data_IF_514621778421
#
_entry.id   IF_514621778421
#
_cell.length_a   1.000
_cell.length_b   1.000
_cell.length_c   1.000
_cell.angle_alpha   90.00
_cell.angle_beta   90.00
_cell.angle_gamma   90.00
#
_symmetry.space_group_name_H-M   'P 1'
#
loop_
_entity.id
_entity.type
_entity.pdbx_description
1 polymer ?
#
# COMPACT_ATOMS: atom_id res chain seq x y z
N UNK A 1 12.86 35.25 -3.55
CA UNK A 1 11.46 34.59 -4.15
C UNK A 1 11.76 33.30 -3.68
N UNK A 2 10.41 32.64 -3.22
CA UNK A 2 10.05 31.38 -2.58
C UNK A 2 9.94 30.53 -4.17
N UNK A 3 10.67 30.09 -5.00
CA UNK A 3 10.16 29.15 -5.38
C UNK A 3 9.48 27.95 -5.29
N UNK A 4 7.89 28.13 -5.42
CA UNK A 4 7.40 27.01 -4.95
C UNK A 4 7.69 25.39 -5.41
N UNK A 5 8.26 24.74 -4.83
CA UNK A 5 8.73 23.56 -5.28
C UNK A 5 7.63 22.62 -6.47
N UNK A 6 7.91 22.22 -7.77
CA UNK A 6 7.45 21.66 -8.38
C UNK A 6 6.91 20.34 -8.33
N UNK A 7 6.40 19.64 -9.08
CA UNK A 7 5.92 17.65 -9.04
C UNK A 7 7.25 17.15 -9.72
N UNK A 8 8.13 17.94 -10.61
CA UNK A 8 9.42 17.70 -11.53
C UNK A 8 10.15 17.73 -10.23
N UNK A 9 10.68 18.53 -9.55
CA UNK A 9 11.51 18.83 -8.45
C UNK A 9 11.37 17.46 -7.39
N UNK A 10 10.00 17.63 -7.18
CA UNK A 10 9.87 16.30 -6.42
C UNK A 10 10.39 15.03 -7.03
N UNK A 11 10.00 14.43 -7.88
CA UNK A 11 10.03 13.55 -8.15
C UNK A 11 11.39 13.81 -8.73
N UNK A 12 12.29 14.20 -9.24
CA UNK A 12 13.66 14.44 -9.10
C UNK A 12 14.65 14.16 -8.28
N UNK A 13 13.90 14.74 -6.67
CA UNK A 13 14.63 14.31 -5.83
C UNK A 13 14.42 13.06 -5.52
N UNK A 14 13.05 12.33 -5.27
CA UNK A 14 12.98 11.32 -5.35
C UNK A 14 13.85 9.99 -5.60
N UNK A 15 14.39 10.51 -7.07
CA UNK A 15 14.85 9.59 -8.30
C UNK A 15 16.47 9.65 -7.38
N UNK A 16 16.52 11.05 -6.81
CA UNK A 16 18.03 11.12 -6.23
C UNK A 16 18.54 10.43 -4.98
N UNK A 17 17.42 9.92 -4.06
CA UNK A 17 17.12 9.41 -2.76
C UNK A 17 16.79 8.18 -2.80
N UNK A 18 16.28 7.61 -3.94
CA UNK A 18 16.21 6.20 -4.31
C UNK A 18 16.57 5.88 -5.87
N UNK A 19 17.74 5.69 -6.05
CA UNK A 19 18.49 5.09 -7.18
C UNK A 19 17.45 3.93 -7.89
N UNK A 20 17.34 2.86 -7.00
CA UNK A 20 17.27 1.58 -7.65
C UNK A 20 15.98 1.24 -8.95
N UNK A 21 16.03 0.78 -9.35
CA UNK A 21 15.03 0.70 -10.32
C UNK A 21 13.74 -0.23 -9.41
N UNK A 22 12.11 0.64 -9.91
CA UNK A 22 11.29 0.21 -9.18
C UNK A 22 10.49 -0.62 -10.22
N UNK A 23 9.80 -2.14 -9.53
CA UNK A 23 9.26 -2.63 -11.26
C UNK A 23 8.16 -1.68 -11.28
N UNK A 24 7.72 -2.10 -12.69
CA UNK A 24 6.79 -1.10 -13.71
C UNK A 24 5.12 -1.00 -12.38
N UNK A 25 4.72 -2.15 -12.12
CA UNK A 25 3.65 -2.09 -11.56
C UNK A 25 3.31 -1.66 -10.32
N UNK A 26 4.67 -1.40 -9.25
CA UNK A 26 4.54 -1.03 -8.53
C UNK A 26 5.14 0.69 -8.49
N UNK A 27 6.01 1.32 -10.17
CA UNK A 27 6.19 2.35 -10.14
C UNK A 27 5.31 3.48 -10.44
N UNK A 28 3.98 2.98 -10.74
CA UNK A 28 3.06 3.42 -11.12
C UNK A 28 2.46 3.99 -9.43
N UNK A 29 2.29 3.08 -8.61
CA UNK A 29 1.95 3.88 -7.15
C UNK A 29 2.58 4.58 -6.80
N UNK A 30 3.47 4.68 -6.52
CA UNK A 30 4.48 5.17 -5.87
C UNK A 30 4.63 6.59 -7.04
N UNK A 31 4.47 6.99 -7.69
CA UNK A 31 4.25 8.02 -8.68
C UNK A 31 3.11 9.27 -8.58
N UNK A 32 2.14 7.71 -8.37
CA UNK A 32 0.67 8.43 -8.07
C UNK A 32 0.83 9.49 -6.81
N UNK A 33 1.27 8.47 -6.09
CA UNK A 33 1.09 8.56 -4.24
C UNK A 33 1.84 9.89 -4.15
N UNK A 34 3.97 10.11 -4.41
CA UNK A 34 3.61 11.05 -4.77
C UNK A 34 3.34 12.37 -5.45
N UNK A 35 2.95 12.88 -6.82
CA UNK A 35 2.21 13.93 -6.72
C UNK A 35 1.03 14.00 -5.79
N UNK A 36 0.38 13.40 -5.38
CA UNK A 36 -1.05 13.55 -4.43
C UNK A 36 -0.52 14.41 -3.37
N UNK A 37 0.75 13.36 -2.80
CA UNK A 37 1.23 14.15 -1.39
C UNK A 37 1.86 15.85 -1.90
N UNK A 38 2.53 15.82 -2.97
CA UNK A 38 2.88 17.13 -3.65
C UNK A 38 1.67 17.89 -3.82
N UNK A 39 1.23 18.06 -4.38
CA UNK A 39 -0.38 18.62 -4.81
C UNK A 39 -0.96 19.14 -3.42
N UNK A 40 -0.57 18.28 -2.44
CA UNK A 40 -1.60 18.14 -0.91
C UNK A 40 -0.37 19.58 -0.54
N UNK A 41 1.08 19.18 -0.33
CA UNK A 41 2.26 19.91 0.43
C UNK A 41 1.93 21.32 0.00
N UNK A 42 1.61 21.73 -1.25
CA UNK A 42 2.03 23.33 -1.90
C UNK A 42 0.32 23.34 -1.81
N UNK A 43 -0.82 22.93 -1.32
CA UNK A 43 -2.30 23.76 -0.97
C UNK A 43 -2.31 24.70 0.26
N UNK A 44 -2.53 25.89 0.33
CA UNK A 44 -2.43 26.54 1.32
C UNK A 44 -3.20 26.49 2.37
N UNK A 45 -4.55 25.69 1.82
CA UNK A 45 -5.32 25.15 3.57
C UNK A 45 -4.78 24.09 3.93
N UNK A 46 -3.99 22.80 2.99
CA UNK A 46 -3.33 21.72 3.65
C UNK A 46 -2.67 21.52 5.08
N UNK A 47 -2.99 21.30 5.56
CA UNK A 47 -1.93 20.78 7.18
C UNK A 47 -1.68 19.71 7.11
N UNK A 48 -0.86 18.73 8.11
CA UNK A 48 -0.37 17.89 8.42
C UNK A 48 -1.54 17.30 9.25
N UNK A 49 -1.88 16.15 9.66
CA UNK A 49 -2.35 15.24 10.36
C UNK A 49 -2.03 14.06 10.42
N UNK A 50 -2.25 13.26 11.92
CA UNK A 50 -1.66 12.16 11.87
C UNK A 50 -2.98 10.69 11.25
N UNK A 51 -3.93 11.39 10.80
CA UNK A 51 -4.84 10.55 10.18
C UNK A 51 -4.78 10.60 8.57
N UNK A 52 -4.46 11.49 8.24
CA UNK A 52 -3.65 11.83 6.82
C UNK A 52 -2.24 10.71 6.74
N UNK A 53 -1.50 11.02 7.94
CA UNK A 53 -0.43 10.10 7.68
C UNK A 53 -0.20 8.49 8.01
N UNK A 54 -1.46 8.35 8.75
CA UNK A 54 -2.04 6.94 8.75
C UNK A 54 -2.48 6.48 7.55
N UNK A 55 -3.38 7.25 6.57
CA UNK A 55 -3.82 7.07 5.26
C UNK A 55 -2.34 6.93 4.09
N UNK A 56 -1.35 7.56 4.21
CA UNK A 56 -0.47 7.83 3.31
C UNK A 56 0.68 5.98 3.80
N UNK A 57 0.63 6.15 5.05
CA UNK A 57 1.59 4.73 5.70
C UNK A 57 0.40 3.76 4.73
N UNK A 58 -0.65 3.96 5.07
CA UNK A 58 -1.57 2.13 4.74
C UNK A 58 -1.77 2.42 3.04
N UNK A 59 -1.84 3.41 2.25
CA UNK A 59 -1.71 3.31 1.23
C UNK A 59 -0.28 2.74 0.24
N UNK A 60 0.53 3.25 0.63
CA UNK A 60 2.09 2.97 0.88
C UNK A 60 1.99 1.35 0.81
N UNK A 61 1.76 0.76 1.87
CA UNK A 61 1.89 -0.98 2.51
C UNK A 61 1.15 -1.17 1.73
N UNK A 62 -0.30 -1.37 1.76
CA UNK A 62 -1.43 -1.89 1.43
C UNK A 62 -0.93 -2.04 -0.44
N UNK A 63 -0.67 -1.52 -1.21
CA UNK A 63 -0.14 -1.38 -2.41
C UNK A 63 0.93 -1.52 -3.16
N UNK A 64 2.27 -1.51 -2.14
CA UNK A 64 3.93 -2.36 -1.48
C UNK A 64 3.29 -3.50 -1.29
N UNK A 65 2.20 -4.25 -1.24
CA UNK A 65 2.05 -5.77 -0.76
C UNK A 65 2.97 -6.35 -2.05
N UNK A 66 4.16 -7.97 -1.41
CA UNK A 66 4.09 -8.02 -2.27
C UNK A 66 5.34 -7.90 -2.98
N UNK A 67 5.89 -6.79 -2.67
CA UNK A 67 7.03 -6.05 -3.89
C UNK A 67 8.49 -6.57 -3.77
N UNK A 68 9.46 -7.08 -4.63
CA UNK A 68 10.48 -7.24 -4.47
C UNK A 68 11.60 -6.53 -5.23
N UNK A 69 12.81 -6.25 -4.26
CA UNK A 69 13.34 -7.04 -3.23
C UNK A 69 12.34 -6.33 -1.77
N UNK A 70 12.13 -7.13 -1.16
CA UNK A 70 11.07 -6.38 0.22
C UNK A 70 12.38 -5.60 1.03
N UNK A 71 13.49 -5.78 1.04
CA UNK A 71 14.24 -5.00 1.85
C UNK A 71 14.43 -3.22 1.46
N UNK A 72 14.05 -3.11 -0.67
CA UNK A 72 14.18 -1.65 -0.30
C UNK A 72 12.70 -0.85 -0.37
N UNK A 73 10.82 -1.45 -0.14
CA UNK A 73 10.49 -0.92 0.40
C UNK A 73 10.52 0.38 1.42
N UNK A 74 11.40 0.15 2.64
CA UNK A 74 11.59 1.00 3.16
C UNK A 74 12.32 2.19 2.67
N UNK A 75 13.53 2.03 1.71
CA UNK A 75 14.07 2.78 0.91
C UNK A 75 13.27 3.98 -0.06
N UNK A 76 12.32 3.09 -0.16
CA UNK A 76 10.77 4.01 -1.41
C UNK A 76 10.46 5.06 -0.76
N UNK A 77 9.66 4.26 0.55
CA UNK A 77 9.01 4.85 1.14
C UNK A 77 9.66 6.17 1.81
N UNK A 78 11.26 5.91 2.46
CA UNK A 78 11.96 6.65 2.86
C UNK A 78 12.35 8.05 1.53
N UNK A 79 12.18 7.68 0.95
CA UNK A 79 12.41 8.60 -0.54
C UNK A 79 11.53 9.32 -0.48
N UNK A 80 10.43 9.11 -0.68
CA UNK A 80 8.92 9.47 -0.74
C UNK A 80 8.42 10.19 -0.10
N UNK A 81 8.70 9.99 1.45
CA UNK A 81 8.48 11.10 2.43
C UNK A 81 10.07 12.58 2.10
N UNK A 82 11.05 12.25 1.80
CA UNK A 82 11.88 12.73 1.91
C UNK A 82 12.08 13.85 0.79
N UNK A 83 11.54 13.03 -0.06
CA UNK A 83 11.00 13.90 -1.71
C UNK A 83 10.46 15.36 -1.10
N UNK A 84 9.69 15.10 -0.47
CA UNK A 84 8.49 16.50 0.16
C UNK A 84 9.28 17.38 1.66
N UNK A 85 10.15 17.09 1.31
CA UNK A 85 11.17 17.29 3.06
C UNK A 85 10.47 17.09 4.54
N UNK A 86 9.60 15.80 3.92
CA UNK A 86 8.92 15.16 5.45
C UNK A 86 9.79 14.18 6.21
N UNK A 87 9.25 13.97 7.36
CA UNK A 87 9.62 12.71 8.13
C UNK A 87 9.57 11.47 7.96
N UNK A 88 10.23 10.44 7.57
CA UNK A 88 9.30 9.15 7.32
C UNK A 88 9.00 8.21 8.56
N UNK A 89 10.05 8.60 9.83
CA UNK A 89 9.93 8.74 11.02
C UNK A 89 8.58 8.84 11.62
N UNK A 90 8.15 10.74 11.88
CA UNK A 90 7.00 10.61 12.21
C UNK A 90 5.82 9.97 11.98
N UNK A 91 5.90 10.07 10.28
CA UNK A 91 4.53 9.05 9.57
C UNK A 91 4.46 8.01 9.83
N UNK A 92 5.64 7.29 10.03
CA UNK A 92 5.40 6.13 10.50
C UNK A 92 4.97 5.94 12.30
N UNK A 93 5.73 6.14 13.00
CA UNK A 93 4.98 6.78 14.37
C UNK A 93 3.78 7.49 14.62
N UNK A 94 3.43 8.39 14.19
CA UNK A 94 1.99 8.65 13.88
C UNK A 94 1.06 7.99 13.81
N UNK A 95 0.97 7.23 12.93
CA UNK A 95 0.53 5.90 12.15
C UNK A 95 -0.13 4.60 12.86
N UNK A 96 1.31 4.11 13.31
CA UNK A 96 1.44 3.37 14.33
C UNK A 96 0.51 3.36 15.90
N UNK A 97 1.19 4.51 16.59
CA UNK A 97 0.40 5.33 17.51
C UNK A 97 -1.25 5.36 17.51
N UNK A 98 -1.59 6.44 16.34
CA UNK A 98 -3.03 5.90 16.61
C UNK A 98 -3.71 4.94 15.66
N UNK A 99 -3.19 4.48 14.99
CA UNK A 99 -4.14 2.82 14.94
C UNK A 99 -3.99 1.90 16.43
N UNK A 100 -3.06 2.06 17.23
CA UNK A 100 -2.99 1.57 18.60
C UNK A 100 -4.10 2.04 19.16
N UNK A 101 -4.10 2.66 19.49
CA UNK A 101 -5.28 3.79 20.34
C UNK A 101 -6.66 3.15 19.73
N UNK A 102 -6.92 3.32 18.09
CA UNK A 102 -8.26 2.90 17.41
C UNK A 102 -8.51 1.49 18.14
N UNK A 103 -7.69 0.48 17.84
CA UNK A 103 -7.25 -0.83 18.20
C UNK A 103 -8.01 -1.58 19.61
N UNK A 104 -7.51 -0.30 20.85
CA UNK A 104 -7.92 -0.01 21.91
C UNK A 104 -9.34 0.28 22.64
N UNK A 105 -9.85 1.24 21.59
CA UNK A 105 -10.87 1.47 22.10
C UNK A 105 -12.30 0.25 21.60
N UNK A 106 -11.81 -0.15 20.84
CA UNK A 106 -13.22 -0.57 20.24
C UNK A 106 -14.32 0.32 19.38
N UNK A 107 -14.64 0.29 18.36
CA UNK A 107 -15.79 0.90 17.22
C UNK A 107 -16.56 1.88 17.83
N UNK A 108 -17.60 1.18 19.11
CA UNK A 108 -18.40 2.23 19.10
C UNK A 108 -17.84 4.00 20.02
N UNK A 109 -16.75 3.30 20.60
CA UNK A 109 -15.99 4.49 21.61
C UNK A 109 -15.20 5.14 20.47
N UNK A 110 -14.14 4.56 19.30
CA UNK A 110 -13.69 5.58 18.20
C UNK A 110 -14.73 6.06 17.23
N UNK A 111 -16.13 5.42 16.95
CA UNK A 111 -16.67 6.06 16.77
C UNK A 111 -17.41 7.62 17.40
N UNK A 112 -17.72 7.13 18.71
CA UNK A 112 -18.48 8.27 19.55
C UNK A 112 -17.36 9.33 19.89
N UNK A 113 -15.74 9.09 19.72
CA UNK A 113 -14.67 10.12 20.06
C UNK A 113 -14.87 11.05 18.40
N UNK A 114 -14.36 10.27 17.53
CA UNK A 114 -14.40 11.25 16.09
C UNK A 114 -15.63 12.04 15.80
N UNK A 115 -17.18 11.25 15.93
CA UNK A 115 -18.29 11.96 16.39
C UNK A 115 -18.14 13.35 17.24
N UNK A 116 -17.27 13.44 17.80
CA UNK A 116 -17.22 14.30 19.41
C UNK A 116 -18.48 14.39 20.12
N UNK A 117 -18.73 12.92 20.30
CA UNK A 117 -19.99 13.04 21.67
C UNK A 117 -19.22 12.50 22.46
N UNK A 118 -18.03 11.54 22.45
CA UNK A 118 -17.61 11.50 24.18
C UNK A 118 -15.90 11.61 23.39
N UNK A 119 -15.35 11.74 24.84
CA UNK A 119 -13.61 11.63 24.62
C UNK A 119 -12.89 10.40 25.80
N UNK A 120 -12.41 9.56 24.72
CA UNK A 120 -12.11 8.67 25.59
C UNK A 120 -10.61 9.24 26.48
N UNK A 121 -10.40 8.90 27.63
CA UNK A 121 -9.13 9.32 28.54
C UNK A 121 -7.70 8.53 28.06
N UNK A 122 -7.82 7.58 26.87
CA UNK A 122 -6.38 7.55 26.41
C UNK A 122 -6.58 8.58 24.88
N UNK A 123 -7.31 9.65 24.58
CA UNK A 123 -7.40 10.29 23.15
C UNK A 123 -6.40 10.73 23.59
N UNK A 124 -5.99 11.47 24.41
CA UNK A 124 -4.53 12.26 25.09
C UNK A 124 -4.44 13.38 23.83
N UNK A 125 -3.30 13.16 23.39
CA UNK A 125 -2.46 14.71 22.17
C UNK A 125 -3.77 14.72 21.21
N UNK A 126 -3.91 13.62 20.52
CA UNK A 126 -5.27 13.36 19.22
C UNK A 126 -6.17 14.02 19.39
N UNK A 127 -7.26 14.30 20.38
CA UNK A 127 -8.04 15.14 21.32
C UNK A 127 -8.10 16.74 20.29
N UNK A 128 -6.87 17.21 20.92
CA UNK A 128 -6.69 18.42 19.53
C UNK A 128 -6.69 18.10 18.88
N UNK A 129 -5.97 17.40 17.82
CA UNK A 129 -6.30 16.88 16.57
C UNK A 129 -7.94 17.15 15.84
N UNK A 130 -8.31 16.35 16.66
CA UNK A 130 -9.74 15.67 16.01
C UNK A 130 -10.74 17.42 16.26
N UNK A 131 -10.03 18.52 17.19
CA UNK A 131 -11.30 19.24 17.87
C UNK A 131 -10.51 20.62 16.73
N UNK A 132 -9.31 20.65 16.22
CA UNK A 132 -8.59 21.59 14.99
C UNK A 132 -9.24 21.54 13.92
N UNK A 133 -9.44 19.66 13.29
CA UNK A 133 -10.06 19.64 12.11
C UNK A 133 -11.34 20.33 12.02
N UNK A 134 -12.48 19.67 12.79
CA UNK A 134 -13.56 20.29 13.32
C UNK A 134 -13.87 21.23 13.44
N UNK A 135 -12.94 22.38 13.51
CA UNK A 135 -13.44 23.68 13.82
C UNK A 135 -12.49 24.59 12.57
N UNK A 136 -11.60 23.76 11.93
CA UNK A 136 -11.44 24.47 10.59
C UNK A 136 -12.23 24.68 9.79
N UNK A 137 -12.59 26.05 9.11
CA UNK A 137 -13.71 25.67 7.72
C UNK A 137 -12.85 25.70 7.06
N UNK A 138 -11.63 26.04 6.41
CA UNK A 138 -11.17 25.68 5.25
C UNK A 138 -10.01 24.00 5.29
N UNK A 139 -10.80 23.04 6.09
CA UNK A 139 -9.78 21.95 6.16
C UNK A 139 -9.93 21.06 4.57
N UNK A 140 -8.98 20.76 4.23
CA UNK A 140 -8.42 20.34 3.36
C UNK A 140 -8.26 19.28 2.84
N UNK A 141 -10.07 18.31 2.82
CA UNK A 141 -9.84 17.13 2.61
C UNK A 141 -8.91 16.23 1.70
N UNK A 142 -8.53 15.31 1.29
CA UNK A 142 -7.93 14.50 0.97
C UNK A 142 -8.08 12.59 0.68
N UNK A 143 -8.20 12.33 -0.39
CA UNK A 143 -8.54 10.96 -0.59
C UNK A 143 -7.71 10.18 0.58
N UNK A 144 -6.11 10.28 0.87
CA UNK A 144 -5.63 10.11 2.04
C UNK A 144 -6.22 9.88 2.92
N UNK A 145 -6.68 10.96 3.57
CA UNK A 145 -7.17 11.26 5.23
C UNK A 145 -8.41 10.42 5.49
N UNK A 146 -9.23 10.30 3.72
CA UNK A 146 -10.43 9.29 3.80
C UNK A 146 -9.99 8.07 4.34
N UNK A 147 -8.36 7.54 3.64
CA UNK A 147 -8.00 6.04 3.88
C UNK A 147 -8.03 5.98 5.30
N UNK A 148 -7.42 6.73 6.28
CA UNK A 148 -6.78 7.35 7.37
C UNK A 148 -7.91 7.14 8.19
N UNK A 149 -9.24 7.43 8.15
CA UNK A 149 -10.42 7.04 8.96
C UNK A 149 -10.60 5.80 8.77
N UNK A 150 -10.64 5.17 7.93
CA UNK A 150 -11.14 4.16 7.25
C UNK A 150 -10.09 2.73 7.84
N UNK A 151 -9.14 3.06 8.05
CA UNK A 151 -8.42 2.33 8.80
C UNK A 151 -8.58 2.32 10.25
N UNK A 152 -9.04 3.20 10.45
CA UNK A 152 -9.07 3.45 12.10
C UNK A 152 -10.16 2.65 12.79
N UNK A 153 -11.13 2.74 11.36
CA UNK A 153 -12.75 2.00 11.78
C UNK A 153 -12.11 0.67 11.35
N UNK A 154 -11.57 0.09 10.79
CA UNK A 154 -11.01 -1.43 10.01
C UNK A 154 -10.40 -1.85 11.31
N UNK A 155 -9.23 -0.48 12.15
CA UNK A 155 -8.27 -1.27 13.32
C UNK A 155 -8.97 -1.41 14.86
N UNK A 156 -10.22 -1.01 14.50
CA UNK A 156 -11.01 -1.14 15.71
C UNK A 156 -12.30 -2.09 15.54
N UNK A 157 -12.51 -2.23 14.59
CA UNK A 157 -13.15 -3.59 14.71
C UNK A 157 -13.61 -4.00 12.60
N UNK A 158 -12.87 -5.08 12.08
CA UNK A 158 -12.68 -5.45 11.02
C UNK A 158 -14.08 -5.58 10.32
N UNK A 159 -14.91 -6.37 10.77
CA UNK A 159 -16.29 -6.49 10.46
C UNK A 159 -16.77 -5.57 9.88
N UNK A 160 -17.06 -4.34 10.59
CA UNK A 160 -17.42 -2.97 10.68
C UNK A 160 -17.35 -2.79 9.46
N UNK A 161 -16.28 -2.51 8.82
CA UNK A 161 -15.98 -2.06 7.57
C UNK A 161 -16.18 -3.16 6.25
N UNK A 162 -16.53 -4.28 6.67
CA UNK A 162 -16.93 -5.30 5.76
C UNK A 162 -18.40 -5.12 5.53
N UNK A 163 -19.02 -4.58 6.56
CA UNK A 163 -20.61 -4.15 6.62
C UNK A 163 -20.98 -2.95 6.03
N UNK A 164 -21.42 -3.18 4.87
CA UNK A 164 -21.36 -1.85 4.18
C UNK A 164 -22.83 -0.77 4.62
N UNK A 165 -23.58 -1.28 5.52
CA UNK A 165 -24.03 -0.12 5.73
C UNK A 165 -23.88 0.46 6.90
N UNK A 166 -22.78 -0.54 7.94
CA UNK A 166 -22.36 -0.20 9.27
C UNK A 166 -20.85 0.66 8.94
N UNK A 167 -20.48 0.25 7.75
CA UNK A 167 -19.30 1.26 7.43
C UNK A 167 -20.07 2.63 7.11
N UNK A 168 -20.84 2.41 6.20
CA UNK A 168 -21.81 3.78 5.84
C UNK A 168 -22.33 4.81 6.64
N UNK A 169 -22.70 4.29 7.75
CA UNK A 169 -23.33 5.09 9.41
C UNK A 169 -22.29 4.95 10.12
N UNK A 170 -21.34 4.72 10.25
CA UNK A 170 -19.83 5.17 10.33
C UNK A 170 -19.54 6.31 9.87
N UNK A 171 -19.55 6.61 8.72
CA UNK A 171 -18.44 7.09 8.15
C UNK A 171 -19.17 8.64 7.82
N UNK A 172 -20.75 8.25 7.69
CA UNK A 172 -21.43 9.58 7.82
C UNK A 172 -21.90 10.28 9.02
N UNK A 173 -21.51 9.86 9.80
CA UNK A 173 -21.67 10.20 11.80
C UNK A 173 -20.35 11.37 11.64
N UNK A 174 -19.15 10.37 11.87
CA UNK A 174 -18.20 10.93 11.56
C UNK A 174 -17.79 12.37 10.60
N UNK A 175 -18.45 12.29 9.90
CA UNK A 175 -18.36 13.55 8.11
C UNK A 175 -19.12 14.02 8.83
N UNK A 176 -19.97 14.04 9.24
CA UNK A 176 -21.02 15.29 9.62
C UNK A 176 -20.42 16.17 10.92
N UNK A 177 -20.06 15.42 11.86
CA UNK A 177 -18.86 15.58 12.95
C UNK A 177 -17.56 16.53 12.88
N UNK A 178 -16.99 16.55 11.74
CA UNK A 178 -15.78 16.97 10.95
C UNK A 178 -15.95 17.70 10.19
N UNK A 179 -17.17 18.32 9.52
CA UNK A 179 -17.67 18.78 8.47
C UNK A 179 -16.73 18.41 7.08
N UNK A 180 -16.76 17.14 7.02
CA UNK A 180 -15.90 16.40 5.81
C UNK A 180 -17.21 16.23 4.84
N UNK A 181 -16.90 16.30 3.35
CA UNK A 181 -17.62 16.08 1.85
C UNK A 181 -17.84 14.28 2.01
N UNK A 182 -19.03 14.38 2.56
CA UNK A 182 -19.52 12.65 2.58
C UNK A 182 -19.77 11.96 1.39
N UNK A 183 -20.02 12.60 0.70
CA UNK A 183 -19.99 11.97 -0.92
C UNK A 183 -18.95 11.72 -1.60
N UNK A 184 -17.44 12.54 -1.16
CA UNK A 184 -16.18 12.73 -1.71
C UNK A 184 -15.66 11.33 -0.72
N UNK A 185 -15.84 11.13 0.26
CA UNK A 185 -15.27 10.26 1.16
C UNK A 185 -15.65 8.31 0.74
N UNK A 186 -17.25 8.52 0.58
CA UNK A 186 -17.80 7.20 0.48
C UNK A 186 -17.21 7.12 -1.43
N UNK A 187 -16.96 8.14 -2.16
CA UNK A 187 -16.72 7.86 -3.93
C UNK A 187 -14.93 7.29 -3.65
N UNK A 188 -14.46 7.98 -2.69
CA UNK A 188 -12.54 7.85 -2.64
C UNK A 188 -12.57 6.28 -1.91
N UNK A 189 -13.24 5.95 -1.10
CA UNK A 189 -12.92 4.77 -0.02
C UNK A 189 -13.47 3.55 -0.76
N UNK A 190 -14.82 3.49 -2.33
CA UNK A 190 -14.67 2.76 -2.62
C UNK A 190 -13.67 2.27 -4.37
N UNK A 191 -13.48 3.15 -4.78
CA UNK A 191 -12.52 3.72 -5.69
C UNK A 191 -10.94 2.65 -4.48
N UNK A 192 -11.00 3.52 -3.63
CA UNK A 192 -9.65 2.52 -3.04
C UNK A 192 -9.84 1.23 -2.51
N UNK A 193 -10.84 1.05 -2.57
CA UNK A 193 -11.32 -0.76 -2.02
C UNK A 193 -11.04 -1.35 -3.64
N UNK A 194 -11.59 -0.86 -4.53
CA UNK A 194 -11.45 -1.47 -5.93
C UNK A 194 -10.15 -2.04 -6.46
N UNK A 195 -9.06 -0.87 -6.07
CA UNK A 195 -8.19 -0.74 -6.16
C UNK A 195 -6.85 -1.77 -5.82
N UNK A 196 -7.30 -1.92 -4.19
CA UNK A 196 -6.46 -2.81 -3.55
C UNK A 196 -7.08 -4.30 -4.30
N UNK A 197 -8.25 -4.95 -5.15
CA UNK A 197 -8.78 -5.74 -5.21
C UNK A 197 -8.09 -6.01 -6.56
N UNK A 198 -8.02 -5.05 -7.25
CA UNK A 198 -6.81 -5.15 -8.89
C UNK A 198 -5.16 -5.45 -8.36
N UNK A 199 -5.37 -4.43 -7.80
CA UNK A 199 -3.22 -4.93 -7.27
C UNK A 199 -3.19 -6.54 -6.93
N UNK A 200 -4.05 -6.97 -6.27
CA UNK A 200 -4.02 -8.59 -5.12
C UNK A 200 -4.61 -8.98 -6.46
N UNK A 201 -5.24 -8.74 -7.18
CA UNK A 201 -5.34 -9.58 -7.98
C UNK A 201 -4.34 -9.89 -9.16
N UNK A 202 -3.93 -8.89 -9.64
CA UNK A 202 -2.44 -8.48 -10.60
C UNK A 202 -1.15 -9.40 -9.81
N UNK A 203 -1.48 -9.36 -8.21
CA UNK A 203 -0.12 -9.77 -7.97
C UNK A 203 0.03 -11.70 -8.06
N UNK A 204 -0.97 -11.91 -8.15
CA UNK A 204 -1.75 -13.54 -8.58
C UNK A 204 -1.11 -13.75 -9.88
N UNK A 205 -1.80 -13.22 -10.47
CA UNK A 205 -1.30 -13.29 -12.09
C UNK A 205 0.29 -13.29 -11.99
N UNK A 206 0.97 -11.92 -11.73
CA UNK A 206 2.06 -11.89 -11.69
C UNK A 206 3.12 -13.64 -10.90
N UNK A 207 3.02 -13.49 -9.69
CA UNK A 207 3.53 -14.85 -9.18
C UNK A 207 3.02 -16.11 -10.47
N UNK A 208 1.93 -16.27 -10.83
CA UNK A 208 1.70 -17.72 -11.29
C UNK A 208 2.60 -17.69 -12.89
N UNK A 209 2.82 -16.41 -13.41
CA UNK A 209 3.35 -16.39 -14.50
C UNK A 209 4.68 -16.51 -14.53
N UNK A 210 5.48 -15.97 -12.92
CA UNK A 210 7.00 -16.60 -13.29
C UNK A 210 7.34 -17.53 -12.29
N UNK A 211 6.46 -18.58 -11.75
CA UNK A 211 6.56 -19.62 -11.32
C UNK A 211 6.21 -20.63 -12.62
N UNK A 212 5.49 -20.02 -14.00
CA UNK A 212 5.43 -20.83 -14.93
C UNK A 212 6.38 -20.35 -15.84
N UNK A 213 7.09 -19.63 -15.83
CA UNK A 213 8.62 -18.90 -16.72
C UNK A 213 9.37 -20.16 -16.36
N UNK A 214 9.86 -20.09 -14.96
CA UNK A 214 10.92 -21.04 -14.10
C UNK A 214 10.71 -22.29 -14.37
N UNK A 215 9.39 -23.04 -14.13
CA UNK A 215 9.51 -23.83 -14.21
C UNK A 215 9.59 -24.42 -15.74
N UNK A 216 9.23 -23.48 -17.37
CA UNK A 216 9.66 -23.80 -18.14
C UNK A 216 11.04 -23.61 -18.53
N UNK A 217 11.81 -22.57 -17.79
CA UNK A 217 13.42 -22.75 -17.65
C UNK A 217 13.95 -24.06 -17.32
N UNK A 218 13.44 -24.30 -16.13
CA UNK A 218 14.05 -25.56 -15.50
C UNK A 218 13.97 -26.90 -16.57
N UNK A 219 12.83 -27.14 -17.30
CA UNK A 219 12.33 -28.10 -18.19
C UNK A 219 13.35 -27.97 -19.58
N UNK A 220 13.46 -26.72 -19.76
CA UNK A 220 14.28 -26.23 -21.24
C UNK A 220 15.82 -26.86 -20.47
N UNK A 221 16.28 -26.54 -19.57
CA UNK A 221 17.83 -26.96 -18.94
C UNK A 221 17.74 -28.53 -18.66
N UNK A 222 16.90 -28.99 -18.56
CA UNK A 222 16.89 -30.45 -18.27
C UNK A 222 16.87 -31.44 -19.69
N UNK A 223 16.38 -30.74 -20.27
CA UNK A 223 16.26 -31.35 -22.15
C UNK A 223 17.38 -31.17 -22.67
N UNK A 224 17.98 -30.22 -22.04
CA UNK A 224 19.56 -29.54 -22.86
C UNK A 224 20.56 -30.14 -22.18
N UNK A 225 20.63 -30.96 -21.25
CA UNK A 225 21.11 -31.35 -20.27
C UNK A 225 21.30 -32.81 -20.74
N UNK A 226 19.94 -33.86 -20.93
CA UNK A 226 19.63 -34.58 -21.73
C UNK A 226 20.23 -34.89 -22.89
N UNK A 227 20.40 -34.10 -23.48
CA UNK A 227 20.45 -34.10 -25.05
C UNK A 227 22.52 -33.66 -25.46
N UNK A 228 22.87 -33.50 -23.83
CA UNK A 228 24.66 -33.22 -24.08
C UNK A 228 25.23 -34.49 -23.47
N UNK A 229 24.49 -35.00 -22.67
CA UNK A 229 24.47 -36.39 -22.28
C UNK A 229 23.86 -37.80 -22.58
N UNK A 230 24.01 -38.17 -24.15
CA UNK A 230 23.44 -39.49 -23.96
C UNK A 230 23.86 -40.61 -23.79
N UNK A 231 22.96 -41.31 -22.88
CA UNK A 231 23.68 -42.41 -22.03
C UNK A 231 24.03 -43.55 -23.29
N UNK A 232 24.96 -44.14 -23.50
CA UNK A 232 25.52 -45.16 -23.94
C UNK A 232 24.57 -46.25 -24.30
N UNK A 233 23.79 -46.21 -24.64
CA UNK A 233 22.91 -47.77 -25.37
C UNK A 233 22.69 -47.73 -26.25
N UNK A 234 23.37 -48.08 -26.79
CA UNK A 234 23.00 -48.92 -27.92
C UNK A 234 23.66 -50.09 -28.28
N UNK A 235 22.87 -51.20 -27.67
CA UNK A 235 23.39 -52.62 -27.38
C UNK A 235 23.24 -53.27 -29.30
N UNK A 236 24.66 -53.65 -29.70
CA UNK A 236 25.37 -53.89 -30.36
C UNK A 236 24.48 -55.35 -30.91
N UNK A 237 23.87 -55.55 -31.90
CA UNK A 237 23.33 -56.82 -32.33
C UNK A 237 24.64 -58.35 -32.33
N UNK A 238 24.76 -59.20 -31.93
CA UNK A 238 25.75 -60.19 -32.23
C UNK A 238 25.47 -61.11 -33.11
N UNK A 239 25.56 -60.65 -34.26
CA UNK A 239 25.57 -61.85 -35.50
C UNK A 239 26.84 -62.35 -35.56
N UNK A 240 27.61 -63.74 -35.14
CA UNK A 240 27.92 -64.47 -35.94
C UNK A 240 28.16 -65.75 -35.88
N UNK A 241 28.14 -66.35 -36.74
CA UNK A 241 27.75 -68.32 -36.68
C UNK A 241 29.19 -69.26 -36.70
N UNK A 242 28.76 -70.40 -35.50
CA UNK A 242 29.26 -71.24 -36.85
C UNK A 242 29.41 -72.76 -36.06
N UNK A 243 28.30 -73.82 -36.22
CA UNK A 243 28.52 -75.32 -37.18
C UNK A 243 29.20 -75.48 -36.28
N UNK A 244 29.49 -77.21 -35.47
CA UNK A 244 29.72 -78.10 -35.90
C UNK A 244 29.01 -79.70 -34.70
N UNK A 245 28.84 -80.34 -35.21
CA UNK A 245 28.48 -81.95 -34.95
C UNK A 245 29.20 -82.54 -33.93
N UNK A 246 28.57 -83.45 -32.83
CA UNK A 246 28.71 -84.38 -32.56
C UNK A 246 28.02 -84.63 -31.06
#
# INVERSE_FOLDING_TARGET
MNNVRTVSDTKRAFYTLHTRPIASIYRRVVEELMVEMHLLSVNADFGYDPIYALGVVTSFDRFMQGYQPEKDKGSIFNALCKSLDYKPEKYRQDAEELLALARGLGWEKLIGWLAKETVPDSAGRWQETISQIASNPSFKYSRLFAIGLYVLLEGADPDLVKDEKQREQALQKIAIALNLPEEKISKDLDLYRSNLDKIAQAQIVMKDMIEAERKKREKRAQEQQEKENPTEEAEVPSEDETDSDS
#
